data_IF_604039106385
#
_entry.id   IF_604039106385
#
_cell.length_a   1.000
_cell.length_b   1.000
_cell.length_c   1.000
_cell.angle_alpha   90.00
_cell.angle_beta   90.00
_cell.angle_gamma   90.00
#
_symmetry.space_group_name_H-M   'P 1'
#
loop_
_entity.id
_entity.type
_entity.pdbx_description
1 polymer ?
#
# COMPACT_ATOMS: atom_id res chain seq x y z
N UNK A 1 -34.91 -1.61 -40.27
CA UNK A 1 -36.60 -0.70 -39.85
C UNK A 1 -37.22 -1.16 -39.10
N UNK A 2 -37.92 -2.51 -39.05
CA UNK A 2 -38.95 -2.83 -38.11
C UNK A 2 -38.21 -3.03 -36.52
N UNK A 3 -37.36 -2.89 -36.06
CA UNK A 3 -36.84 -2.83 -34.69
C UNK A 3 -37.59 -1.26 -34.02
N UNK A 4 -37.15 -0.24 -35.06
CA UNK A 4 -36.78 1.50 -34.50
C UNK A 4 -38.76 1.41 -34.98
N UNK A 5 -39.30 0.80 -36.09
CA UNK A 5 -40.75 1.19 -35.61
C UNK A 5 -41.38 0.56 -34.86
N UNK A 6 -41.51 -0.09 -34.10
CA UNK A 6 -41.98 -0.95 -33.40
C UNK A 6 -41.77 -0.33 -31.26
N UNK A 7 -40.77 0.31 -31.75
CA UNK A 7 -40.78 1.02 -30.47
C UNK A 7 -40.12 2.74 -30.46
N UNK A 8 -40.68 3.06 -31.75
CA UNK A 8 -40.48 4.67 -31.93
C UNK A 8 -41.12 5.45 -30.67
N UNK A 9 -42.03 5.21 -30.47
CA UNK A 9 -42.56 5.77 -29.22
C UNK A 9 -41.92 5.95 -27.56
N UNK A 10 -40.84 4.92 -27.14
CA UNK A 10 -39.85 4.89 -26.62
C UNK A 10 -39.08 5.57 -26.83
N UNK A 11 -38.16 5.80 -28.04
CA UNK A 11 -37.49 6.71 -28.71
C UNK A 11 -37.62 8.13 -28.42
N UNK A 12 -38.87 8.43 -28.87
CA UNK A 12 -38.93 9.33 -28.46
C UNK A 12 -39.30 10.30 -27.08
N UNK A 13 -39.86 8.86 -26.25
CA UNK A 13 -40.04 9.58 -24.70
C UNK A 13 -38.26 9.63 -24.24
N UNK A 14 -37.66 8.59 -24.63
CA UNK A 14 -36.02 8.97 -24.53
C UNK A 14 -35.39 10.71 -24.64
N UNK A 15 -35.83 10.54 -26.44
CA UNK A 15 -35.47 12.02 -26.84
C UNK A 15 -35.83 13.28 -25.94
N UNK A 16 -36.87 13.11 -25.60
CA UNK A 16 -37.80 14.12 -25.18
C UNK A 16 -37.25 14.46 -23.49
N UNK A 17 -36.94 13.49 -22.93
CA UNK A 17 -36.35 13.09 -21.61
C UNK A 17 -34.98 13.81 -21.70
N UNK A 18 -34.32 13.19 -22.58
CA UNK A 18 -32.77 13.83 -22.93
C UNK A 18 -32.90 15.41 -22.85
N UNK A 19 -33.85 16.10 -23.82
CA UNK A 19 -33.74 17.01 -24.65
C UNK A 19 -33.93 18.00 -23.05
N UNK A 20 -35.20 17.51 -22.20
CA UNK A 20 -35.54 18.55 -21.12
C UNK A 20 -33.94 18.02 -19.94
N UNK A 21 -33.34 17.57 -20.03
CA UNK A 21 -32.09 17.72 -18.92
C UNK A 21 -31.33 18.08 -19.71
N UNK A 22 -31.43 18.42 -21.24
CA UNK A 22 -29.71 19.11 -21.18
C UNK A 22 -30.31 20.59 -21.50
N UNK A 23 -31.40 20.70 -21.44
CA UNK A 23 -32.25 22.17 -21.35
C UNK A 23 -32.01 21.96 -20.06
N UNK A 24 -32.09 21.67 -18.91
CA UNK A 24 -31.99 22.07 -17.59
C UNK A 24 -31.00 22.51 -17.06
N UNK A 25 -29.86 21.73 -17.63
CA UNK A 25 -28.48 21.60 -17.57
C UNK A 25 -27.80 22.86 -17.97
N UNK A 26 -28.39 22.95 -19.76
CA UNK A 26 -27.98 25.02 -19.87
C UNK A 26 -28.83 25.48 -19.40
N UNK A 27 -30.02 25.39 -18.52
CA UNK A 27 -30.50 26.83 -17.86
C UNK A 27 -29.52 26.79 -16.65
N UNK A 28 -29.45 25.60 -16.03
CA UNK A 28 -28.54 26.00 -14.45
C UNK A 28 -27.21 26.05 -15.04
N UNK A 29 -26.27 26.28 -15.70
CA UNK A 29 -25.14 26.32 -16.34
C UNK A 29 -25.43 28.15 -16.85
N UNK A 30 -26.59 28.45 -17.48
CA UNK A 30 -26.54 30.19 -17.51
C UNK A 30 -27.02 30.89 -16.88
N UNK A 31 -27.78 30.42 -15.48
CA UNK A 31 -27.58 30.91 -14.20
C UNK A 31 -25.99 31.36 -13.45
N UNK A 32 -25.63 30.10 -13.56
CA UNK A 32 -23.95 29.71 -13.14
C UNK A 32 -23.11 30.94 -13.86
N UNK A 33 -23.29 30.83 -15.26
CA UNK A 33 -22.39 31.81 -15.95
C UNK A 33 -23.12 33.31 -15.53
N UNK A 34 -24.24 33.59 -15.22
CA UNK A 34 -24.54 35.23 -14.94
C UNK A 34 -24.40 35.73 -13.63
N UNK A 35 -24.37 34.39 -12.45
CA UNK A 35 -24.35 34.67 -11.55
C UNK A 35 -23.76 33.89 -10.18
N UNK A 36 -22.58 32.97 -10.69
CA UNK A 36 -21.44 32.62 -10.85
C UNK A 36 -19.95 33.10 -12.00
N UNK A 37 -19.19 32.23 -11.50
CA UNK A 37 -17.80 32.35 -12.47
C UNK A 37 -17.95 31.72 -13.83
N UNK A 38 -18.57 31.18 -14.37
CA UNK A 38 -18.68 30.90 -15.68
C UNK A 38 -17.57 29.33 -15.87
N UNK A 39 -17.46 28.69 -14.80
CA UNK A 39 -16.67 27.50 -15.00
C UNK A 39 -17.57 25.58 -14.75
N UNK A 40 -18.64 26.16 -14.74
CA UNK A 40 -19.76 25.12 -14.97
C UNK A 40 -19.50 24.34 -13.59
N UNK A 41 -19.09 25.15 -12.49
CA UNK A 41 -19.03 24.05 -11.51
C UNK A 41 -19.81 24.96 -10.01
N UNK A 42 -20.96 24.40 -9.35
CA UNK A 42 -21.81 25.31 -8.77
C UNK A 42 -21.65 24.61 -6.78
N UNK A 43 -21.88 25.01 -6.42
CA UNK A 43 -21.73 24.93 -4.54
C UNK A 43 -20.37 23.23 -4.90
N UNK A 44 -19.30 23.23 -5.49
CA UNK A 44 -18.01 22.34 -5.41
C UNK A 44 -19.04 21.38 -6.61
N UNK A 45 -19.73 21.24 -6.83
CA UNK A 45 -20.68 19.95 -7.66
C UNK A 45 -20.45 20.43 -9.59
N UNK A 46 -19.39 19.69 -10.00
CA UNK A 46 -19.27 19.78 -11.63
C UNK A 46 -20.91 19.33 -12.07
N UNK A 47 -21.45 20.24 -12.52
CA UNK A 47 -23.18 20.41 -13.29
C UNK A 47 -22.92 19.76 -14.79
N UNK A 48 -21.61 19.90 -15.56
CA UNK A 48 -21.43 19.02 -16.48
C UNK A 48 -21.40 17.56 -16.54
N UNK A 49 -20.05 17.26 -15.16
CA UNK A 49 -20.36 15.64 -15.38
C UNK A 49 -22.04 15.03 -14.76
N UNK A 50 -22.75 15.93 -13.64
CA UNK A 50 -23.98 15.50 -13.25
C UNK A 50 -24.53 15.17 -14.48
N UNK A 51 -24.64 16.19 -14.90
CA UNK A 51 -26.17 16.07 -16.79
C UNK A 51 -25.53 14.97 -17.70
N UNK A 52 -24.22 15.01 -17.66
CA UNK A 52 -24.29 13.97 -18.55
C UNK A 52 -24.33 12.30 -18.11
N UNK A 53 -23.62 12.60 -16.12
CA UNK A 53 -24.30 11.04 -15.73
C UNK A 53 -25.65 10.36 -15.88
N UNK A 54 -26.43 11.45 -15.33
CA UNK A 54 -27.98 11.47 -15.67
C UNK A 54 -28.28 10.54 -16.96
N UNK A 55 -28.31 11.68 -17.90
CA UNK A 55 -28.13 11.15 -19.80
C UNK A 55 -27.73 9.96 -19.92
N UNK A 56 -26.51 10.20 -19.33
CA UNK A 56 -26.20 8.38 -19.50
C UNK A 56 -26.59 6.89 -18.71
N UNK A 57 -27.28 7.31 -17.39
CA UNK A 57 -28.03 6.38 -17.03
C UNK A 57 -29.37 6.07 -17.64
N UNK A 58 -29.90 7.24 -17.78
CA UNK A 58 -31.34 7.11 -18.71
C UNK A 58 -31.37 6.41 -20.37
N UNK A 59 -30.44 6.90 -21.22
CA UNK A 59 -30.05 6.03 -22.13
C UNK A 59 -29.52 4.11 -21.72
N UNK A 60 -28.31 4.51 -21.21
CA UNK A 60 -28.29 2.86 -20.30
C UNK A 60 -29.12 1.98 -19.54
N UNK A 61 -30.34 2.58 -18.89
CA UNK A 61 -31.57 1.76 -18.67
C UNK A 61 -32.43 1.52 -20.07
N UNK A 62 -32.74 2.40 -21.20
CA UNK A 62 -33.49 2.20 -22.11
C UNK A 62 -33.02 1.02 -22.84
N UNK A 63 -31.83 1.32 -23.20
CA UNK A 63 -30.93 0.26 -24.00
C UNK A 63 -31.24 -0.88 -22.92
N UNK A 64 -30.67 -1.11 -21.83
CA UNK A 64 -31.11 -2.30 -21.19
C UNK A 64 -32.52 -3.29 -21.42
N UNK A 65 -33.60 -1.90 -20.81
CA UNK A 65 -35.13 -2.58 -21.28
C UNK A 65 -35.21 -3.01 -22.67
N UNK A 66 -34.89 -2.13 -23.55
CA UNK A 66 -34.86 -2.57 -24.75
C UNK A 66 -34.14 -4.31 -24.87
N UNK A 67 -32.77 -4.36 -24.81
CA UNK A 67 -32.30 -5.61 -24.70
C UNK A 67 -32.87 -6.78 -24.07
N UNK A 68 -33.75 -6.65 -22.90
CA UNK A 68 -34.21 -7.80 -22.39
C UNK A 68 -35.55 -7.68 -23.33
N UNK A 69 -36.26 -6.73 -23.30
CA UNK A 69 -37.50 -7.20 -23.77
C UNK A 69 -37.28 -7.60 -25.51
N UNK A 70 -36.13 -7.77 -26.39
CA UNK A 70 -36.51 -8.37 -27.49
C UNK A 70 -35.73 -9.40 -27.61
N UNK A 71 -34.88 -9.76 -26.64
CA UNK A 71 -33.99 -11.17 -26.56
C UNK A 71 -35.06 -11.91 -26.60
N UNK A 72 -34.13 -13.30 -26.38
CA UNK A 72 -34.51 -14.53 -26.84
C UNK A 72 -35.10 -14.87 -25.19
N UNK A 73 -36.28 -15.41 -24.85
CA UNK A 73 -36.44 -15.79 -23.27
C UNK A 73 -35.18 -16.04 -22.28
N UNK A 74 -34.68 -17.39 -22.41
CA UNK A 74 -33.19 -17.13 -22.08
C UNK A 74 -32.03 -16.45 -21.45
N UNK A 75 -32.27 -15.03 -23.03
CA UNK A 75 -30.99 -13.91 -22.84
C UNK A 75 -31.92 -12.93 -21.48
N UNK A 76 -33.26 -13.12 -21.87
CA UNK A 76 -34.01 -11.66 -21.03
C UNK A 76 -33.60 -12.31 -19.41
N UNK A 77 -33.95 -13.55 -19.03
CA UNK A 77 -33.66 -14.26 -17.60
C UNK A 77 -32.44 -14.13 -17.59
N UNK A 78 -31.46 -14.13 -17.86
CA UNK A 78 -29.94 -13.86 -17.45
C UNK A 78 -30.18 -12.58 -17.18
N UNK A 79 -30.44 -11.55 -18.50
CA UNK A 79 -30.03 -9.65 -18.32
C UNK A 79 -30.66 -9.67 -16.73
N UNK A 80 -32.15 -10.15 -16.46
CA UNK A 80 -32.92 -9.76 -15.46
C UNK A 80 -32.40 -10.39 -14.31
N UNK A 81 -32.09 -10.95 -14.21
CA UNK A 81 -30.93 -11.71 -13.09
C UNK A 81 -29.97 -10.90 -12.81
N UNK A 82 -28.31 -10.68 -13.75
CA UNK A 82 -27.82 -9.98 -13.63
C UNK A 82 -28.31 -8.24 -13.10
N UNK A 83 -29.38 -8.04 -13.76
CA UNK A 83 -29.87 -6.50 -13.20
C UNK A 83 -30.48 -6.61 -11.67
N UNK A 84 -31.30 -8.01 -11.55
CA UNK A 84 -31.55 -7.77 -10.22
C UNK A 84 -30.13 -8.16 -9.06
N UNK A 85 -29.07 -8.91 -9.43
CA UNK A 85 -28.12 -8.49 -8.61
C UNK A 85 -27.71 -7.73 -8.65
N UNK A 86 -27.18 -6.48 -9.51
CA UNK A 86 -26.60 -5.46 -9.48
C UNK A 86 -27.79 -4.35 -8.59
N UNK A 87 -28.70 -4.44 -8.31
CA UNK A 87 -29.63 -3.61 -7.77
C UNK A 87 -29.61 -4.05 -6.34
N UNK A 88 -29.33 -5.51 -5.85
CA UNK A 88 -29.24 -5.91 -4.62
C UNK A 88 -27.67 -6.16 -3.82
N UNK A 89 -26.58 -5.85 -4.95
CA UNK A 89 -25.52 -4.88 -4.15
C UNK A 89 -25.50 -3.85 -4.34
N UNK A 90 -26.17 -2.62 -4.38
CA UNK A 90 -26.00 -1.69 -4.66
C UNK A 90 -27.26 -1.08 -3.73
N UNK A 91 -28.47 -1.86 -3.24
CA UNK A 91 -29.09 -1.56 -2.02
C UNK A 91 -28.26 -1.78 -1.04
N UNK A 92 -27.74 -2.91 -1.04
CA UNK A 92 -26.24 -3.32 0.53
C UNK A 92 -25.64 -2.30 0.48
N UNK A 93 -24.89 -2.21 -0.18
CA UNK A 93 -24.00 -0.94 -0.29
C UNK A 93 -24.34 0.54 -0.07
N UNK A 94 -25.70 1.01 -0.12
CA UNK A 94 -26.26 2.27 -0.12
C UNK A 94 -26.77 1.70 1.72
N UNK A 95 -27.29 0.75 1.85
CA UNK A 95 -27.93 0.41 3.52
C UNK A 95 -26.83 0.21 4.45
N UNK A 96 -26.11 -0.43 4.17
CA UNK A 96 -24.32 -0.68 4.69
C UNK A 96 -23.77 0.84 4.88
N UNK A 97 -23.60 1.50 4.01
CA UNK A 97 -22.96 2.98 3.68
C UNK A 97 -23.70 4.04 4.52
N UNK A 98 -25.36 3.63 4.62
CA UNK A 98 -26.06 4.86 5.88
C UNK A 98 -25.84 4.29 7.06
N UNK A 99 -25.60 2.47 7.35
CA UNK A 99 -25.40 2.16 8.63
C UNK A 99 -23.67 2.59 9.37
N UNK A 100 -22.96 2.76 8.26
CA UNK A 100 -21.96 3.07 8.38
C UNK A 100 -21.60 4.42 8.75
N UNK A 101 -22.18 5.33 8.04
CA UNK A 101 -21.86 6.84 8.38
C UNK A 101 -22.68 7.46 9.74
N UNK A 102 -23.74 6.58 9.63
CA UNK A 102 -24.69 7.36 11.01
C UNK A 102 -23.78 6.91 12.77
N UNK A 103 -22.94 5.36 11.93
CA UNK A 103 -22.08 4.51 13.50
C UNK A 103 -20.89 5.42 13.52
N UNK A 104 -20.60 6.47 12.80
CA UNK A 104 -18.83 7.07 12.12
C UNK A 104 -19.29 8.53 13.45
N UNK A 105 -19.31 8.28 14.77
CA UNK A 105 -19.17 9.39 15.63
C UNK A 105 -17.46 10.37 15.06
N UNK A 106 -18.00 11.67 15.00
CA UNK A 106 -17.01 12.56 14.26
C UNK A 106 -15.44 12.46 15.49
N UNK A 107 -14.69 12.27 15.11
CA UNK A 107 -13.36 12.25 15.07
C UNK A 107 -13.40 12.57 16.67
N UNK A 108 -13.10 11.62 17.79
CA UNK A 108 -13.40 12.58 19.11
C UNK A 108 -11.92 13.26 19.06
N UNK A 109 -12.06 14.31 20.26
CA UNK A 109 -11.10 15.19 20.50
C UNK A 109 -9.98 15.06 20.85
N UNK A 110 -9.60 13.36 21.27
CA UNK A 110 -8.55 13.25 21.82
C UNK A 110 -8.08 11.74 20.54
N UNK A 111 -8.01 11.73 19.68
CA UNK A 111 -7.85 10.86 18.66
C UNK A 111 -6.42 12.15 17.72
N UNK A 112 -5.24 11.12 17.97
CA UNK A 112 -3.98 12.41 16.98
C UNK A 112 -4.60 12.13 15.71
N UNK A 113 -4.58 13.20 15.41
CA UNK A 113 -4.82 14.09 13.77
C UNK A 113 -3.06 14.19 13.00
N UNK A 114 -3.18 13.44 11.82
CA UNK A 114 -2.16 13.88 11.36
C UNK A 114 -2.10 15.31 10.26
N UNK A 115 -1.15 16.63 10.82
CA UNK A 115 -0.63 17.49 10.39
C UNK A 115 -0.01 18.00 9.54
N UNK A 116 -0.55 18.06 8.49
CA UNK A 116 1.17 17.81 7.17
C UNK A 116 1.17 16.83 6.50
N UNK A 117 1.59 17.37 5.10
CA UNK A 117 2.01 15.71 3.90
C UNK A 117 3.13 14.73 4.52
N UNK A 118 2.43 13.85 5.20
CA UNK A 118 3.52 12.78 5.73
C UNK A 118 3.56 11.38 4.75
N UNK A 119 2.57 11.41 3.80
CA UNK A 119 2.94 10.32 3.00
C UNK A 119 3.28 11.14 1.18
N UNK A 120 2.05 12.20 1.14
CA UNK A 120 2.70 12.31 -0.23
C UNK A 120 3.25 13.32 -0.69
N UNK A 121 4.31 14.40 0.18
CA UNK A 121 5.35 14.58 -0.02
C UNK A 121 6.62 14.00 0.53
N UNK A 122 6.37 12.61 0.67
CA UNK A 122 7.56 11.70 1.27
C UNK A 122 7.84 10.74 -0.19
N UNK A 123 7.40 10.64 -0.94
CA UNK A 123 7.94 10.07 -2.25
C UNK A 123 8.00 10.72 -3.43
N UNK A 124 8.63 9.72 -4.37
CA UNK A 124 8.63 9.77 -6.02
C UNK A 124 8.36 8.94 -6.48
N UNK A 125 7.52 8.75 -7.95
CA UNK A 125 7.17 7.85 -8.59
C UNK A 125 8.75 7.16 -9.22
N UNK A 126 8.49 5.87 -9.03
CA UNK A 126 9.67 4.69 -9.60
C UNK A 126 9.05 3.92 -10.89
N UNK A 127 9.62 3.23 -11.60
CA UNK A 127 9.01 2.52 -12.80
C UNK A 127 8.63 1.17 -12.36
N UNK A 128 10.18 1.03 -11.47
CA UNK A 128 9.84 -0.58 -10.98
C UNK A 128 9.20 -0.42 -9.29
N UNK A 129 9.67 0.07 -8.74
CA UNK A 129 9.13 0.24 -7.04
C UNK A 129 7.79 0.71 -7.13
N UNK A 130 7.11 1.56 -8.23
CA UNK A 130 6.02 1.82 -8.01
C UNK A 130 6.52 3.57 -7.49
N UNK A 131 6.29 3.15 -5.82
CA UNK A 131 6.94 4.57 -5.02
C UNK A 131 8.36 4.28 -4.58
N UNK A 132 9.21 5.30 -4.19
CA UNK A 132 10.45 5.54 -3.57
C UNK A 132 10.54 6.90 -2.76
N UNK A 133 11.58 6.61 -1.37
CA UNK A 133 11.84 8.26 -0.71
C UNK A 133 11.69 9.13 -2.05
N UNK A 134 11.80 10.58 -1.97
CA UNK A 134 12.15 11.44 -2.88
C UNK A 134 13.72 11.65 -2.62
N UNK A 135 14.54 11.46 -3.25
CA UNK A 135 16.02 11.35 -3.14
C UNK A 135 16.52 13.19 -3.02
N UNK A 136 17.43 12.79 -1.83
CA UNK A 136 18.09 14.35 -1.25
C UNK A 136 17.28 14.93 -0.57
N UNK A 137 15.65 14.55 0.27
CA UNK A 137 15.12 15.12 0.50
C UNK A 137 15.00 14.96 1.81
N UNK A 138 14.03 16.03 2.79
CA UNK A 138 14.15 16.04 4.23
C UNK A 138 12.21 16.05 4.39
N UNK A 139 11.96 15.38 5.09
CA UNK A 139 10.30 15.55 5.31
C UNK A 139 10.34 15.58 6.79
N UNK A 140 8.65 15.96 6.57
CA UNK A 140 8.64 16.01 8.38
C UNK A 140 7.29 15.24 8.77
N UNK A 141 7.64 13.97 10.24
CA UNK A 141 6.44 13.51 10.34
C UNK A 141 5.62 13.61 11.23
N UNK A 142 4.77 14.72 11.58
CA UNK A 142 3.92 15.18 12.39
C UNK A 142 2.02 14.83 12.29
N UNK A 143 2.47 14.43 14.08
CA UNK A 143 0.79 14.16 14.31
C UNK A 143 0.45 15.01 15.74
N UNK A 144 -0.40 15.83 15.72
CA UNK A 144 -1.24 16.86 16.79
C UNK A 144 -2.74 15.99 17.06
N UNK A 145 -2.56 16.43 18.72
CA UNK A 145 -3.72 16.11 19.35
C UNK A 145 -4.26 17.73 19.81
N UNK A 146 -5.33 18.07 20.23
CA UNK A 146 -5.76 18.86 20.13
C UNK A 146 -4.79 20.11 19.53
N UNK A 147 -4.01 20.18 18.53
CA UNK A 147 -3.60 21.23 17.70
C UNK A 147 -2.32 21.16 18.32
N UNK A 148 -1.77 20.11 19.24
CA UNK A 148 -0.49 20.31 19.47
C UNK A 148 0.17 19.21 19.19
N UNK A 149 1.41 19.15 18.93
CA UNK A 149 2.30 17.91 18.26
C UNK A 149 2.30 17.24 19.56
N UNK A 150 2.10 15.81 19.09
CA UNK A 150 2.53 14.49 19.89
C UNK A 150 3.41 13.65 19.23
N UNK A 151 3.90 13.84 17.97
CA UNK A 151 4.89 13.62 17.58
C UNK A 151 5.70 14.19 16.18
N UNK A 152 6.78 14.59 16.33
CA UNK A 152 7.20 15.97 15.24
C UNK A 152 8.54 15.05 15.19
N UNK A 153 8.72 14.89 14.07
CA UNK A 153 10.70 14.08 13.72
C UNK A 153 10.62 15.02 12.11
N UNK A 154 11.76 14.64 11.63
CA UNK A 154 12.57 14.85 10.73
C UNK A 154 12.68 14.07 10.06
N UNK A 155 12.94 13.64 9.22
CA UNK A 155 13.51 12.08 8.86
C UNK A 155 14.36 12.51 7.21
N UNK A 156 15.47 12.17 7.16
CA UNK A 156 16.24 12.19 6.04
C UNK A 156 16.45 11.38 5.23
N UNK A 157 16.52 11.68 3.77
CA UNK A 157 16.87 10.46 2.63
C UNK A 157 17.71 10.85 1.67
N UNK A 158 19.16 9.88 1.37
CA UNK A 158 20.10 10.84 0.37
C UNK A 158 19.56 10.26 -0.69
N UNK A 159 20.65 10.37 -1.69
CA UNK A 159 20.59 10.29 -3.02
C UNK A 159 20.09 8.91 -3.77
N UNK A 160 20.54 7.84 -3.15
CA UNK A 160 19.63 6.93 -3.80
C UNK A 160 18.33 6.47 -3.13
N UNK A 161 17.58 7.29 -2.77
CA UNK A 161 15.86 7.27 -1.68
C UNK A 161 15.80 6.32 -0.91
N UNK A 162 17.19 6.40 0.25
CA UNK A 162 17.10 5.84 1.37
C UNK A 162 17.33 6.35 2.32
N UNK A 163 17.21 6.06 3.62
CA UNK A 163 16.77 6.69 5.07
C UNK A 163 18.01 7.21 5.73
N UNK A 164 18.84 7.84 5.69
CA UNK A 164 20.10 8.41 6.00
C UNK A 164 19.90 7.39 7.80
N UNK A 165 20.86 6.41 7.48
CA UNK A 165 21.34 6.11 9.24
C UNK A 165 22.39 7.01 9.25
N UNK A 166 22.73 7.89 10.43
CA UNK A 166 24.07 8.83 10.36
C UNK A 166 25.04 7.99 11.35
N UNK A 167 26.07 8.58 11.60
CA UNK A 167 27.06 7.85 11.85
C UNK A 167 27.43 7.97 13.75
N UNK A 168 27.34 7.44 13.84
CA UNK A 168 27.07 6.72 15.93
C UNK A 168 27.92 7.65 16.44
N UNK A 169 29.25 7.18 15.52
CA UNK A 169 30.57 7.87 16.12
C UNK A 169 31.27 8.67 14.72
N UNK A 170 31.42 10.01 14.86
CA UNK A 170 31.66 11.09 13.60
C UNK A 170 33.17 10.59 13.11
N UNK A 171 34.03 10.64 14.27
CA UNK A 171 35.31 11.48 14.31
C UNK A 171 36.48 10.09 14.23
N UNK A 172 36.27 8.97 14.07
CA UNK A 172 37.60 7.94 13.50
C UNK A 172 37.18 6.53 13.12
N UNK A 173 35.94 5.85 13.30
CA UNK A 173 36.20 4.74 12.62
C UNK A 173 35.69 4.45 10.86
N UNK A 174 36.84 3.45 10.54
CA UNK A 174 37.03 2.66 9.25
C UNK A 174 36.14 1.77 9.27
N UNK A 175 34.53 2.41 8.38
CA UNK A 175 33.40 1.13 8.30
C UNK A 175 34.21 0.41 7.10
N UNK A 176 34.47 -0.89 6.86
CA UNK A 176 35.10 -1.49 6.12
C UNK A 176 33.86 -2.89 5.53
N UNK A 177 32.90 -2.82 6.88
CA UNK A 177 31.73 -3.57 6.26
C UNK A 177 30.32 -3.38 6.15
N UNK A 178 29.54 -3.55 5.14
CA UNK A 178 28.17 -2.88 5.15
C UNK A 178 27.41 -4.17 5.99
N UNK A 179 25.80 -3.31 6.00
CA UNK A 179 25.10 -4.18 6.77
C UNK A 179 23.76 -3.44 6.35
N UNK A 180 22.98 -4.18 5.17
CA UNK A 180 21.47 -3.60 4.16
C UNK A 180 20.49 -4.30 5.02
N UNK A 181 19.63 -3.17 5.37
CA UNK A 181 18.23 -3.26 6.22
C UNK A 181 17.64 -3.11 4.92
N UNK A 182 16.54 -4.12 4.87
CA UNK A 182 14.93 -3.82 4.00
C UNK A 182 14.07 -4.18 5.09
N UNK A 183 13.16 -3.72 4.21
CA UNK A 183 11.33 -3.51 5.19
C UNK A 183 10.71 -3.27 4.98
N UNK A 184 9.66 -2.48 6.09
CA UNK A 184 8.65 -2.07 5.45
C UNK A 184 9.19 -0.29 6.72
N UNK A 185 7.98 -0.08 6.27
CA UNK A 185 7.70 1.13 8.05
C UNK A 185 8.80 0.75 9.46
N UNK A 186 8.72 -0.26 9.92
CA UNK A 186 9.53 -1.01 10.97
C UNK A 186 10.95 -0.55 10.78
N UNK A 187 11.23 -0.82 9.62
CA UNK A 187 12.81 -1.10 9.15
C UNK A 187 13.44 0.07 8.72
N UNK A 188 12.16 1.32 7.91
CA UNK A 188 12.61 2.54 8.10
C UNK A 188 12.60 3.38 9.18
N UNK A 189 11.67 3.13 10.14
CA UNK A 189 11.83 3.81 11.45
C UNK A 189 10.62 5.25 11.56
N UNK A 190 9.66 4.77 10.94
CA UNK A 190 8.08 5.90 11.02
C UNK A 190 8.06 6.38 12.17
N UNK A 191 8.03 7.72 12.44
CA UNK A 191 7.80 8.49 13.55
C UNK A 191 8.93 8.64 14.18
N UNK A 192 10.26 7.82 14.35
CA UNK A 192 11.21 7.98 14.94
C UNK A 192 12.43 8.47 14.27
N UNK A 193 13.33 9.37 15.28
CA UNK A 193 14.66 10.27 14.51
C UNK A 193 15.42 9.46 13.72
N UNK A 194 16.33 9.70 12.84
CA UNK A 194 17.26 9.00 12.08
C UNK A 194 18.10 8.69 13.30
N UNK A 195 18.70 8.83 14.14
CA UNK A 195 19.43 8.13 15.13
C UNK A 195 18.65 7.05 16.45
N UNK A 196 17.19 7.22 15.83
CA UNK A 196 16.72 5.99 16.64
C UNK A 196 16.38 4.93 15.72
N UNK A 197 16.32 4.22 14.84
CA UNK A 197 16.16 3.66 13.41
C UNK A 197 16.72 2.08 13.75
N UNK A 198 16.08 1.22 13.30
CA UNK A 198 16.89 -0.37 13.66
C UNK A 198 18.19 -0.41 12.77
N UNK A 199 18.68 0.41 11.39
CA UNK A 199 20.01 0.67 11.27
C UNK A 199 21.04 0.96 11.84
N UNK A 200 20.56 2.27 12.56
CA UNK A 200 21.61 2.80 13.54
C UNK A 200 21.66 2.12 14.93
N UNK A 201 20.63 1.96 15.71
CA UNK A 201 21.19 0.88 16.80
C UNK A 201 22.32 -0.36 16.36
N UNK A 202 22.10 -1.02 14.74
CA UNK A 202 23.03 -1.58 14.68
C UNK A 202 24.03 -1.15 14.51
N UNK A 203 24.20 0.22 13.18
CA UNK A 203 25.58 0.11 13.16
C UNK A 203 26.03 1.05 14.69
N UNK A 204 25.81 1.74 15.33
CA UNK A 204 26.11 2.03 16.65
C UNK A 204 26.72 0.95 17.67
N UNK A 205 26.44 -0.28 17.46
CA UNK A 205 26.49 -1.53 18.27
C UNK A 205 27.60 -2.70 17.69
N UNK A 206 27.69 -1.71 16.47
CA UNK A 206 29.04 -2.66 15.45
C UNK A 206 30.11 -1.67 14.89
N UNK A 207 30.92 -0.58 15.10
CA UNK A 207 31.41 0.05 14.65
C UNK A 207 32.42 -0.34 13.30
N UNK A 208 32.54 -1.24 13.03
CA UNK A 208 33.17 -1.73 11.61
C UNK A 208 32.23 -1.91 10.22
N UNK A 209 30.82 -1.81 10.84
CA UNK A 209 29.94 -1.80 9.52
C UNK A 209 29.00 -0.27 9.17
N UNK A 210 29.10 -0.17 8.05
CA UNK A 210 28.22 0.83 7.44
C UNK A 210 26.79 0.39 7.09
N UNK A 211 25.49 0.58 8.06
CA UNK A 211 24.10 0.48 7.63
C UNK A 211 23.84 1.43 6.91
N UNK A 212 22.93 0.58 5.80
CA UNK A 212 22.26 1.21 5.01
C UNK A 212 20.34 0.81 4.83
N UNK A 213 19.83 2.02 5.30
CA UNK A 213 18.44 1.81 5.31
C UNK A 213 17.74 1.91 4.26
N UNK A 214 17.53 0.68 4.14
CA UNK A 214 16.51 0.40 2.27
C UNK A 214 14.55 0.54 2.43
N UNK A 215 14.53 0.03 3.38
CA UNK A 215 12.78 0.11 4.48
C UNK A 215 12.24 1.44 3.49
N UNK A 216 11.44 1.50 3.88
CA UNK A 216 10.06 2.44 3.21
C UNK A 216 8.89 2.01 3.84
N UNK A 217 7.67 3.25 3.79
CA UNK A 217 6.68 3.34 3.97
C UNK A 217 5.60 1.95 3.53
N UNK A 218 4.79 0.87 4.09
CA UNK A 218 4.46 0.34 3.23
C UNK A 218 5.51 -0.50 2.33
N UNK A 219 6.52 -0.77 2.28
CA UNK A 219 7.24 -1.71 1.50
C UNK A 219 6.88 -3.40 1.86
N UNK A 220 7.37 -3.94 0.74
CA UNK A 220 6.95 -5.57 0.51
C UNK A 220 7.96 -6.25 -0.01
N UNK A 221 8.31 -7.68 0.73
CA UNK A 221 9.03 -8.20 -0.60
C UNK A 221 8.90 -8.06 -1.70
N UNK A 222 7.82 -8.12 -2.68
CA UNK A 222 8.19 -7.21 -3.82
C UNK A 222 9.16 -6.04 -4.26
N UNK A 223 8.85 -5.09 -3.13
CA UNK A 223 9.77 -4.01 -3.05
C UNK A 223 11.53 -4.62 -3.36
N UNK A 224 11.93 -5.01 -2.48
CA UNK A 224 12.77 -6.01 -1.88
C UNK A 224 13.54 -6.20 -3.75
N UNK A 225 12.25 -7.27 -3.87
CA UNK A 225 13.24 -8.41 -5.14
C UNK A 225 13.35 -6.94 -5.96
N UNK A 226 12.24 -6.24 -6.52
CA UNK A 226 12.47 -5.33 -7.47
C UNK A 226 13.73 -4.80 -7.70
N UNK A 227 14.25 -3.71 -6.44
CA UNK A 227 15.26 -3.41 -6.10
C UNK A 227 16.29 -4.31 -6.89
N UNK A 228 16.52 -5.35 -6.05
CA UNK A 228 17.59 -6.23 -6.59
C UNK A 228 17.77 -6.88 -8.08
N UNK A 229 16.42 -6.74 -8.56
CA UNK A 229 16.37 -6.89 -9.67
C UNK A 229 16.88 -5.80 -11.18
N UNK A 230 16.68 -4.41 -10.90
CA UNK A 230 16.17 -3.56 -11.64
C UNK A 230 17.76 -2.44 -11.13
N UNK A 231 18.00 -2.52 -10.11
CA UNK A 231 19.17 -1.91 -9.62
C UNK A 231 20.26 -2.53 -9.31
N UNK A 232 21.53 -2.09 -9.39
CA UNK A 232 22.71 -2.34 -9.59
C UNK A 232 23.43 -1.68 -7.52
N UNK A 233 22.57 -2.54 -6.48
CA UNK A 233 22.89 -2.47 -5.32
C UNK A 233 24.53 -1.56 -5.11
N UNK A 234 25.03 -2.90 -5.72
CA UNK A 234 26.44 -2.78 -5.31
C UNK A 234 26.96 -1.30 -5.57
N UNK A 235 26.44 -0.84 -6.49
CA UNK A 235 27.06 0.83 -6.59
C UNK A 235 26.53 1.61 -5.90
N UNK A 236 25.89 1.45 -4.84
CA UNK A 236 24.70 2.41 -3.50
C UNK A 236 25.52 2.09 -2.30
N UNK A 237 26.52 1.08 -2.27
CA UNK A 237 27.50 0.75 -1.05
C UNK A 237 28.69 0.56 -1.90
N UNK A 238 29.86 1.35 -0.25
CA UNK A 238 30.95 1.75 -0.90
C UNK A 238 31.73 0.11 -0.67
N UNK A 239 31.40 -0.12 0.59
CA UNK A 239 31.85 -1.55 1.29
C UNK A 239 31.56 -2.70 0.71
N UNK A 240 32.48 -4.19 0.46
CA UNK A 240 32.93 -5.01 -0.70
C UNK A 240 32.13 -6.45 0.23
N UNK A 241 32.20 -6.32 1.50
CA UNK A 241 32.17 -7.36 2.33
C UNK A 241 30.98 -7.11 3.45
N UNK A 242 29.89 -7.63 3.68
CA UNK A 242 28.60 -7.16 4.86
C UNK A 242 27.53 -8.25 4.56
N UNK A 243 26.64 -7.94 4.94
CA UNK A 243 25.15 -9.00 4.82
C UNK A 243 23.96 -8.42 4.87
N UNK A 244 22.89 -8.56 4.19
CA UNK A 244 21.55 -8.16 4.41
C UNK A 244 20.70 -8.78 5.34
N UNK A 245 19.88 -8.05 5.63
CA UNK A 245 18.29 -8.20 6.29
C UNK A 245 17.10 -7.70 5.74
N UNK A 246 16.30 -8.73 6.22
CA UNK A 246 15.11 -8.37 5.68
C UNK A 246 14.25 -9.02 6.77
N UNK A 247 13.63 -7.29 7.33
CA UNK A 247 12.54 -7.33 8.51
C UNK A 247 11.42 -8.31 8.00
N UNK A 248 10.62 -9.21 8.49
CA UNK A 248 9.26 -9.90 8.51
C UNK A 248 8.56 -9.41 9.69
N UNK A 249 7.30 -9.15 8.86
CA UNK A 249 5.95 -9.29 9.93
C UNK A 249 4.88 -9.59 8.87
N UNK A 250 3.84 -10.14 9.58
CA UNK A 250 2.74 -10.71 8.79
C UNK A 250 2.11 -10.20 7.49
N UNK A 251 1.72 -9.09 7.84
CA UNK A 251 1.73 -7.66 6.68
C UNK A 251 2.23 -7.87 5.65
N UNK A 252 3.28 -8.17 5.61
CA UNK A 252 3.98 -8.44 4.35
C UNK A 252 3.47 -9.45 3.51
N UNK A 253 2.62 -10.74 3.83
CA UNK A 253 1.61 -11.09 3.22
C UNK A 253 0.92 -11.07 2.75
N UNK A 254 -0.14 -9.58 2.97
CA UNK A 254 -0.99 -9.39 2.58
C UNK A 254 -0.40 -8.01 1.55
N UNK A 255 0.85 -7.18 1.26
CA UNK A 255 1.58 -6.34 0.44
C UNK A 255 2.14 -7.27 -0.78
N UNK A 256 2.65 -8.96 -0.49
CA UNK A 256 2.92 -9.74 -1.48
C UNK A 256 1.70 -9.95 -2.26
N UNK A 257 0.92 -10.48 -1.90
CA UNK A 257 -0.08 -10.21 -3.04
C UNK A 257 -0.91 -8.75 -2.99
N UNK A 258 -1.91 -8.94 -4.23
CA UNK A 258 -2.17 -7.54 -4.77
C UNK A 258 -3.69 -7.70 -3.79
N UNK A 259 -3.91 -7.30 -2.68
CA UNK A 259 -5.01 -7.54 -2.16
C UNK A 259 -5.79 -6.08 -2.57
N UNK A 260 -7.20 -6.44 -1.96
CA UNK A 260 -7.70 -4.53 -2.43
C UNK A 260 -7.59 -3.47 -1.29
N UNK A 261 -7.88 -4.03 0.24
CA UNK A 261 -6.92 -3.28 1.26
C UNK A 261 -5.72 -2.99 0.78
N UNK A 262 -4.23 -3.19 0.10
CA UNK A 262 -3.28 -3.08 0.00
C UNK A 262 -3.31 -2.29 -1.71
N UNK A 263 -4.16 -2.91 -2.83
CA UNK A 263 -4.30 -2.02 -4.08
C UNK A 263 -4.56 -0.75 -3.69
N UNK A 264 -5.69 -0.19 -2.74
CA UNK A 264 -6.65 0.82 -2.45
C UNK A 264 -5.31 1.71 -1.16
N UNK A 265 -4.75 1.44 -0.44
CA UNK A 265 -3.62 2.15 0.55
C UNK A 265 -2.40 2.15 -0.22
N UNK A 266 -2.23 2.01 -1.41
CA UNK A 266 -1.46 2.00 -2.10
C UNK A 266 -1.51 2.66 -3.57
N UNK A 267 -2.96 2.97 -3.78
CA UNK A 267 -3.24 3.19 -4.84
C UNK A 267 -2.43 2.87 -6.32
N UNK A 268 -2.20 1.11 -6.14
CA UNK A 268 -1.94 0.06 -6.66
C UNK A 268 -0.31 0.85 -7.33
N UNK A 269 0.49 1.63 -6.74
CA UNK A 269 1.92 1.94 -6.80
C UNK A 269 2.67 1.45 -6.15
N UNK A 270 3.09 -0.09 -6.39
CA UNK A 270 3.77 -1.20 -5.99
C UNK A 270 4.29 -2.10 -7.19
N UNK A 271 5.42 -2.94 -7.03
CA UNK A 271 5.63 -3.74 -7.82
C UNK A 271 5.12 -4.97 -8.78
N UNK A 272 4.70 -5.14 -9.80
CA UNK A 272 3.51 -5.78 -10.32
C UNK A 272 5.15 -7.44 -9.98
N UNK A 273 4.50 -8.38 -10.61
CA UNK A 273 5.29 -10.06 -10.38
C UNK A 273 4.88 -11.04 -11.02
N UNK A 274 5.40 -11.30 -12.09
CA UNK A 274 4.85 -12.34 -13.19
C UNK A 274 5.62 -13.65 -11.98
N UNK A 275 4.36 -14.27 -10.96
CA UNK A 275 4.23 -15.65 -10.28
C UNK A 275 5.20 -16.38 -10.49
N UNK A 276 5.39 -16.85 -12.14
CA UNK A 276 6.11 -18.13 -12.68
C UNK A 276 7.56 -18.00 -12.55
N UNK A 277 7.80 -16.70 -13.31
CA UNK A 277 9.40 -16.25 -13.57
C UNK A 277 9.98 -15.77 -12.15
N UNK A 278 9.19 -15.36 -11.18
CA UNK A 278 9.48 -14.16 -9.84
C UNK A 278 10.59 -13.06 -10.72
N UNK A 279 9.68 -12.43 -11.63
CA UNK A 279 10.06 -11.62 -12.14
C UNK A 279 9.51 -9.93 -11.99
N UNK A 280 9.59 -9.00 -11.75
CA UNK A 280 9.13 -7.89 -11.32
C UNK A 280 9.02 -6.88 -12.60
N UNK A 281 7.54 -6.92 -13.04
CA UNK A 281 7.85 -6.38 -14.52
C UNK A 281 7.09 -5.05 -14.77
N UNK A 282 7.55 -3.73 -13.55
CA UNK A 282 6.77 -2.84 -13.78
C UNK A 282 5.79 -1.96 -12.69
N UNK A 283 5.18 -1.54 -12.66
CA UNK A 283 3.88 -0.91 -11.50
C UNK A 283 2.53 -1.65 -11.69
N UNK A 284 1.93 -2.28 -10.54
CA UNK A 284 0.61 -3.13 -10.94
C UNK A 284 -0.32 -2.27 -11.38
N UNK A 285 -0.83 -1.22 -10.82
CA UNK A 285 -1.85 -0.58 -11.41
C UNK A 285 -1.40 0.02 -12.96
N UNK A 286 -0.57 -0.56 -13.57
CA UNK A 286 -0.55 -0.35 -15.09
C UNK A 286 -0.32 -0.92 -16.02
N UNK A 287 0.21 -2.45 -15.27
CA UNK A 287 0.32 -3.67 -15.91
C UNK A 287 -1.10 -4.37 -15.85
N UNK A 288 -2.14 -4.03 -14.58
CA UNK A 288 -3.25 -4.99 -14.51
C UNK A 288 -4.36 -3.80 -14.37
N UNK A 289 -4.95 -2.53 -15.26
CA UNK A 289 -5.70 -1.83 -15.03
C UNK A 289 -7.03 -2.48 -14.85
N UNK A 290 -7.32 -2.78 -15.43
CA UNK A 290 -8.55 -4.13 -15.15
C UNK A 290 -8.50 -4.81 -13.36
N UNK A 291 -7.74 -4.99 -13.07
CA UNK A 291 -7.55 -5.78 -11.80
C UNK A 291 -7.43 -4.60 -10.84
N UNK A 292 -6.61 -3.38 -10.69
CA UNK A 292 -6.50 -2.67 -9.83
C UNK A 292 -7.34 -1.23 -9.84
N UNK A 293 -8.78 -1.82 -11.07
CA UNK A 293 -10.05 -0.21 -11.24
C UNK A 293 -11.18 -1.20 -9.78
N UNK A 294 -10.80 -2.65 -10.28
CA UNK A 294 -11.73 -3.46 -9.44
C UNK A 294 -11.49 -3.42 -7.79
N UNK A 295 -9.83 -3.90 -7.31
CA UNK A 295 -9.27 -3.44 -6.22
C UNK A 295 -9.59 -2.29 -5.90
N UNK A 296 -9.55 -0.93 -6.48
CA UNK A 296 -10.19 -0.22 -5.79
C UNK A 296 -11.76 0.39 -5.74
N UNK A 297 -12.48 -0.22 -6.44
CA UNK A 297 -14.06 -0.55 -6.11
C UNK A 297 -14.11 -1.44 -5.08
N UNK A 298 -13.52 -2.46 -4.78
CA UNK A 298 -13.48 -3.23 -3.44
C UNK A 298 -13.09 -2.13 -2.41
N UNK A 299 -11.77 -1.72 -2.60
CA UNK A 299 -11.45 -1.06 -1.53
C UNK A 299 -12.11 0.31 -0.65
N UNK A 300 -13.18 0.93 -1.54
CA UNK A 300 -14.05 1.85 -1.71
C UNK A 300 -15.34 1.20 -0.69
N UNK A 301 -15.41 -0.07 -1.06
CA UNK A 301 -16.80 -0.53 -0.56
C UNK A 301 -17.23 -0.12 0.77
N UNK A 302 -18.29 0.23 1.40
CA UNK A 302 -18.56 1.04 2.50
C UNK A 302 -19.23 -0.58 3.63
N UNK A 303 -19.45 -2.01 2.40
CA UNK A 303 -19.70 -3.03 2.78
C UNK A 303 -18.24 -3.56 3.79
N UNK A 304 -17.42 -3.33 2.84
CA UNK A 304 -15.62 -3.65 3.14
C UNK A 304 -15.54 -3.20 4.46
N UNK A 305 -15.66 -1.53 4.38
CA UNK A 305 -14.99 -0.58 5.41
C UNK A 305 -15.97 -0.76 6.85
N UNK A 306 -17.07 -1.19 6.70
CA UNK A 306 -17.93 -1.40 8.14
C UNK A 306 -17.24 -2.40 8.66
N UNK A 307 -17.69 -3.59 7.92
CA UNK A 307 -17.03 -5.10 8.63
C UNK A 307 -15.45 -4.95 8.87
N UNK A 308 -14.55 -3.70 8.52
CA UNK A 308 -13.30 -3.90 8.42
C UNK A 308 -12.59 -5.28 8.08
N UNK A 309 -13.07 -5.86 6.77
CA UNK A 309 -12.32 -6.87 6.11
C UNK A 309 -11.65 -6.08 4.40
N UNK A 310 -10.73 -7.10 4.81
CA UNK A 310 -9.97 -6.99 3.15
C UNK A 310 -10.36 -8.01 2.33
N UNK A 311 -9.82 -7.73 0.94
CA UNK A 311 -9.99 -9.20 0.19
C UNK A 311 -9.24 -9.73 -0.75
N UNK A 312 -8.57 -10.73 -0.79
CA UNK A 312 -8.90 -12.42 -0.18
C UNK A 312 -9.38 -12.20 1.51
N UNK A 313 -10.05 -12.39 1.91
CA UNK A 313 -11.02 -12.03 3.19
C UNK A 313 -9.83 -13.05 4.31
N UNK A 314 -9.33 -13.70 4.06
CA UNK A 314 -8.23 -14.97 4.46
C UNK A 314 -7.13 -15.30 3.59
N UNK A 315 -5.88 -15.43 3.98
CA UNK A 315 -4.66 -16.05 3.38
C UNK A 315 -4.95 -17.32 3.32
N UNK A 316 -4.10 -17.73 2.14
CA UNK A 316 -4.48 -19.10 1.45
C UNK A 316 -2.45 -19.19 1.83
N UNK A 317 -2.46 -20.84 1.93
CA UNK A 317 -1.36 -21.01 1.95
C UNK A 317 -0.61 -20.73 0.81
N UNK A 318 -0.95 -20.56 -0.46
CA UNK A 318 -0.33 -20.57 -1.73
C UNK A 318 0.02 -19.29 -1.31
N UNK A 319 -0.36 -17.95 -0.67
CA UNK A 319 -0.14 -16.47 -0.75
C UNK A 319 1.02 -16.61 0.34
N UNK A 320 1.54 -17.10 1.21
CA UNK A 320 2.58 -17.29 2.52
C UNK A 320 3.36 -17.86 1.40
N UNK A 321 3.43 -19.02 0.14
CA UNK A 321 4.14 -19.87 -0.67
C UNK A 321 4.71 -18.66 -1.60
N UNK A 322 3.85 -18.18 -2.02
CA UNK A 322 4.08 -16.95 -3.31
C UNK A 322 5.62 -15.60 -2.27
N UNK A 323 5.02 -16.17 -0.67
CA UNK A 323 5.96 -14.59 -0.17
C UNK A 323 7.25 -15.06 0.32
N UNK A 324 7.22 -16.10 0.76
CA UNK A 324 8.45 -16.75 0.85
C UNK A 324 9.57 -17.06 -0.55
N UNK A 325 8.78 -17.19 -1.56
CA UNK A 325 9.12 -17.07 -2.91
C UNK A 325 10.15 -16.25 -3.46
N UNK A 326 9.07 -15.11 -2.55
CA UNK A 326 9.42 -13.45 -3.27
C UNK A 326 10.75 -13.30 -2.58
N UNK A 327 10.94 -13.35 -1.09
CA UNK A 327 12.20 -13.48 -0.17
C UNK A 327 13.15 -14.46 -0.79
N UNK A 328 13.11 -15.86 -1.14
CA UNK A 328 14.06 -16.52 -1.70
C UNK A 328 14.59 -16.06 -2.86
N UNK A 329 13.52 -15.29 -4.09
CA UNK A 329 14.26 -15.06 -5.17
C UNK A 329 15.18 -13.88 -4.73
N UNK A 330 14.92 -12.90 -3.84
CA UNK A 330 15.64 -11.65 -3.42
C UNK A 330 16.90 -12.17 -2.60
N UNK A 331 17.15 -13.22 -1.91
CA UNK A 331 18.65 -13.65 -1.51
C UNK A 331 19.09 -14.30 -2.70
N UNK A 332 18.40 -14.78 -3.52
CA UNK A 332 19.50 -14.87 -5.16
C UNK A 332 20.08 -13.73 -5.81
N UNK A 333 19.08 -12.82 -6.06
CA UNK A 333 19.48 -12.07 -6.41
C UNK A 333 20.78 -10.91 -5.76
N UNK A 334 20.68 -10.92 -4.48
CA UNK A 334 21.46 -10.54 -3.73
C UNK A 334 22.90 -11.20 -3.93
N UNK A 335 22.94 -12.24 -3.52
CA UNK A 335 24.03 -13.09 -3.69
C UNK A 335 24.59 -12.95 -5.18
N UNK A 336 23.41 -12.82 -6.24
CA UNK A 336 24.58 -12.70 -7.33
C UNK A 336 25.31 -11.14 -7.57
N UNK A 337 24.58 -10.24 -7.08
CA UNK A 337 25.11 -8.85 -6.79
C UNK A 337 26.53 -9.04 -5.96
N UNK A 338 26.23 -9.47 -4.82
CA UNK A 338 27.10 -8.96 -3.40
C UNK A 338 28.38 -10.32 -3.49
N UNK A 339 28.12 -11.54 -4.50
CA UNK A 339 28.73 -12.71 -4.36
C UNK A 339 28.62 -13.25 -2.99
N UNK A 340 27.97 -13.09 -2.36
CA UNK A 340 28.03 -14.19 -0.99
C UNK A 340 26.75 -14.38 -0.40
N UNK A 341 26.51 -14.97 0.58
CA UNK A 341 25.22 -15.62 0.99
C UNK A 341 24.72 -15.48 2.54
N UNK A 342 25.21 -14.23 2.97
CA UNK A 342 24.95 -13.89 3.99
C UNK A 342 23.88 -13.10 4.02
N UNK A 343 22.87 -13.76 3.79
CA UNK A 343 21.47 -12.86 3.66
C UNK A 343 20.54 -13.38 5.03
N UNK A 344 19.94 -12.56 5.63
CA UNK A 344 18.90 -13.06 6.87
C UNK A 344 17.26 -12.56 6.98
N UNK A 345 16.80 -13.56 6.98
CA UNK A 345 15.33 -13.25 7.25
C UNK A 345 14.97 -12.49 8.99
N UNK A 346 14.84 -11.62 9.09
CA UNK A 346 14.51 -11.28 10.87
C UNK A 346 13.42 -11.27 11.27
N UNK A 347 12.57 -12.30 11.93
CA UNK A 347 11.25 -12.67 12.41
C UNK A 347 10.79 -11.50 13.36
N UNK A 348 9.85 -10.39 12.77
CA UNK A 348 9.22 -9.22 14.33
C UNK A 348 9.22 -9.97 15.46
N UNK A 349 9.40 -9.53 16.58
CA UNK A 349 8.65 -10.12 17.56
C UNK A 349 7.52 -9.92 17.93
N UNK A 350 6.42 -10.68 18.15
CA UNK A 350 5.22 -10.90 18.46
C UNK A 350 4.09 -10.27 16.83
N UNK A 351 4.70 -10.21 15.82
CA UNK A 351 4.19 -9.79 14.48
C UNK A 351 3.96 -10.48 14.04
N UNK A 352 3.79 -11.89 14.08
CA UNK A 352 3.55 -13.06 13.18
C UNK A 352 1.82 -13.46 13.78
N UNK A 353 1.49 -14.12 13.44
CA UNK A 353 0.03 -14.59 13.56
C UNK A 353 0.48 -16.10 14.25
N UNK A 354 -0.34 -16.14 15.14
CA UNK A 354 0.20 -17.36 16.20
C UNK A 354 0.22 -19.13 15.24
N UNK A 355 -0.45 -19.45 14.28
CA UNK A 355 -0.52 -19.83 13.01
C UNK A 355 -0.07 -19.90 12.09
N UNK A 356 1.39 -19.23 11.41
CA UNK A 356 1.55 -18.10 10.32
C UNK A 356 2.80 -19.62 10.32
N UNK A 357 2.59 -20.02 8.73
CA UNK A 357 3.68 -21.25 8.13
C UNK A 357 5.17 -20.16 7.83
N UNK A 358 5.00 -19.39 7.72
CA UNK A 358 6.26 -18.64 7.43
C UNK A 358 7.55 -19.08 7.43
N UNK A 359 8.12 -19.16 9.15
CA UNK A 359 9.45 -20.01 9.81
C UNK A 359 9.55 -21.08 9.46
N UNK A 360 8.14 -22.09 8.60
CA UNK A 360 8.48 -23.33 8.40
C UNK A 360 9.35 -23.05 6.33
N UNK A 361 8.49 -22.51 5.73
CA UNK A 361 8.57 -22.12 4.49
C UNK A 361 9.89 -21.61 4.04
N UNK A 362 10.41 -20.34 5.13
CA UNK A 362 11.91 -20.04 4.57
C UNK A 362 12.81 -20.67 5.07
N UNK A 363 12.76 -21.71 6.28
CA UNK A 363 13.40 -22.93 6.35
C UNK A 363 13.56 -23.80 5.30
N UNK A 364 12.62 -24.07 4.80
CA UNK A 364 12.29 -25.38 3.46
C UNK A 364 13.40 -24.68 2.56
N UNK A 365 13.18 -23.51 2.47
CA UNK A 365 13.99 -22.77 0.96
C UNK A 365 15.40 -22.60 1.25
N UNK A 366 15.78 -23.17 2.63
CA UNK A 366 17.55 -22.78 2.92
C UNK A 366 17.95 -21.31 3.44
N UNK A 367 16.71 -20.55 4.14
CA UNK A 367 16.81 -19.26 4.24
C UNK A 367 17.38 -19.29 5.19
N UNK A 368 18.47 -18.42 5.86
CA UNK A 368 19.05 -17.82 7.00
C UNK A 368 17.67 -17.53 7.85
N UNK A 369 17.18 -17.62 9.13
CA UNK A 369 16.06 -17.32 9.52
C UNK A 369 16.67 -16.70 10.60
N UNK A 370 16.22 -15.72 11.59
CA UNK A 370 16.80 -15.34 12.92
C UNK A 370 15.67 -14.78 13.50
N UNK A 371 14.87 -16.01 14.48
CA UNK A 371 13.34 -16.04 14.99
C UNK A 371 13.19 -15.18 16.40
N UNK A 372 13.18 -13.92 16.13
CA UNK A 372 12.85 -13.17 16.99
C UNK A 372 11.51 -12.84 17.68
N UNK A 373 10.59 -13.92 17.40
CA UNK A 373 8.92 -13.67 17.63
C UNK A 373 9.13 -13.62 18.99
N UNK A 374 9.60 -14.13 19.69
CA UNK A 374 8.99 -14.19 21.38
C UNK A 374 10.29 -13.43 22.14
N UNK A 375 10.91 -12.57 21.63
CA UNK A 375 12.09 -11.55 22.29
C UNK A 375 11.40 -10.42 22.82
N UNK A 376 10.49 -10.24 22.81
CA UNK A 376 9.46 -8.80 23.64
C UNK A 376 7.88 -8.85 22.67
N UNK A 377 6.74 -8.82 23.87
CA UNK A 377 5.64 -8.61 23.79
C UNK A 377 5.53 -7.65 22.29
N UNK A 378 4.83 -7.81 21.57
CA UNK A 378 4.58 -6.44 20.78
C UNK A 378 3.34 -6.52 19.74
N UNK A 379 1.78 -5.96 19.81
CA UNK A 379 1.91 -4.38 20.32
C UNK A 379 1.94 -4.50 21.91
N UNK A 380 2.97 -3.21 22.36
CA UNK A 380 2.79 -3.31 23.67
C UNK A 380 3.31 -1.55 24.23
N UNK A 381 2.40 -1.44 24.98
CA UNK A 381 2.63 0.59 25.21
C UNK A 381 4.37 0.82 25.26
N UNK A 382 4.89 -0.42 26.15
CA UNK A 382 6.71 -0.37 26.01
C UNK A 382 7.34 0.34 24.36
N UNK A 383 6.78 -0.98 23.98
CA UNK A 383 7.64 -0.88 22.74
C UNK A 383 7.03 -0.49 21.18
N UNK A 384 5.95 0.37 21.46
CA UNK A 384 5.10 0.61 20.58
C UNK A 384 5.50 2.35 20.63
N UNK A 385 5.33 3.17 20.03
CA UNK A 385 5.12 4.67 20.42
C UNK A 385 3.70 5.06 20.72
N UNK A 386 3.39 6.20 21.41
CA UNK A 386 2.48 6.46 21.92
C UNK A 386 1.44 7.33 20.79
N UNK A 387 0.61 7.09 20.34
CA UNK A 387 -0.29 7.51 19.72
C UNK A 387 -0.12 7.15 17.93
N UNK A 388 0.49 6.06 17.63
CA UNK A 388 1.48 5.43 16.55
C UNK A 388 1.52 4.05 16.83
N UNK A 389 0.90 3.37 15.68
CA UNK A 389 0.94 1.56 15.79
C UNK A 389 2.95 1.50 15.56
N UNK A 390 3.25 2.26 15.10
CA UNK A 390 5.01 1.89 14.74
C UNK A 390 5.71 1.31 16.00
N UNK A 391 6.71 0.74 15.90
CA UNK A 391 7.79 0.79 17.31
C UNK A 391 8.32 1.87 17.50
N UNK A 392 8.43 1.35 18.82
CA UNK A 392 9.30 3.07 19.18
C UNK A 392 11.01 2.55 19.27
N UNK A 393 11.36 3.67 19.56
CA UNK A 393 13.16 3.71 19.74
C UNK A 393 13.85 2.24 20.43
N UNK A 394 12.97 2.24 21.80
CA UNK A 394 13.49 1.10 22.40
C UNK A 394 13.39 -0.63 22.09
N UNK A 395 12.13 -0.37 21.33
CA UNK A 395 12.08 -1.78 20.52
C UNK A 395 13.30 -1.82 19.40
N UNK A 396 13.50 -1.00 18.82
CA UNK A 396 14.63 -0.48 17.65
C UNK A 396 15.98 -1.45 18.58
N UNK A 397 16.16 -0.85 19.17
CA UNK A 397 17.38 -0.71 20.46
C UNK A 397 17.52 -2.40 20.93
N UNK A 398 16.30 -2.85 21.61
CA UNK A 398 16.74 -4.39 21.73
C UNK A 398 16.85 -5.23 20.65
N UNK A 399 16.10 -4.88 19.43
CA UNK A 399 15.68 -6.19 18.54
C UNK A 399 17.51 -5.86 17.90
N UNK A 400 18.07 -5.13 17.85
CA UNK A 400 19.24 -4.91 17.20
C UNK A 400 20.65 -5.21 17.90
N UNK A 401 20.04 -5.02 19.23
CA UNK A 401 21.56 -5.37 20.38
C UNK A 401 21.51 -7.03 20.46
N UNK A 402 19.65 -7.22 20.06
CA UNK A 402 19.69 -9.18 19.95
C UNK A 402 20.39 -9.70 18.69
N UNK A 403 20.15 -8.63 17.43
CA UNK A 403 20.53 -9.83 16.25
C UNK A 403 22.07 -9.31 16.28
N UNK A 404 22.82 -8.04 16.78
CA UNK A 404 24.14 -8.13 17.09
C UNK A 404 25.02 -9.42 17.83
N UNK A 405 23.90 -9.92 19.05
CA UNK A 405 24.45 -10.55 19.78
C UNK A 405 24.55 -12.19 18.99
N UNK A 406 23.44 -12.86 18.13
CA UNK A 406 23.13 -13.71 17.42
C UNK A 406 24.25 -13.69 16.26
N UNK A 407 24.37 -12.69 15.57
CA UNK A 407 25.37 -12.58 14.61
C UNK A 407 26.80 -12.78 14.90
N UNK A 408 27.21 -12.33 16.02
CA UNK A 408 28.12 -12.98 16.34
C UNK A 408 28.31 -14.24 16.64
N UNK A 409 27.70 -14.69 17.78
CA UNK A 409 27.71 -16.02 17.70
C UNK A 409 27.35 -17.02 16.58
N UNK A 410 27.26 -16.45 15.40
CA UNK A 410 27.53 -17.05 14.13
C UNK A 410 28.48 -16.68 13.35
N UNK A 411 29.49 -16.03 13.91
CA UNK A 411 30.62 -15.88 13.52
C UNK A 411 30.79 -14.76 12.11
N UNK A 412 29.51 -14.45 12.00
CA UNK A 412 29.24 -13.23 11.04
C UNK A 412 29.96 -11.88 11.31
N UNK A 413 29.84 -11.60 12.57
CA UNK A 413 30.35 -10.20 12.71
C UNK A 413 31.27 -10.07 13.95
#
# INVERSE_FOLDING_TARGET
MRFFQKNTTLFARLGYFISIVILLILSVIAIEFFVGNGDGIWFDYDLRLIGFRVVAWAVGLVSLYLLIRQSPPVVQNILLSLTSVFFVIYGIETVVGWIHDAGQKAPAANQPQYAGPAYDSSYAFDEFLGRKPIPNHNFKWVKTLNGKPVIDVVMHVDSFSRRITPFADSLNAQRNRYALFFGCSFTYGDAVADNETMPYYFQRNNSAFQAYNYGFFGYSPRHMLARLQHQDVTKQVTQKQGFAVYTYIEDHVNRAIPSAGWIGMYDGYFPDIDESSMQTNGVYRFVHPLKYRFGMMVFKSKVRQHFAMDFPFAYRPKDYELTANLIKKSQEEYKKQFKNDDFYVVLYPDALKKDSPMLGLLKERGIKVIDFRNLFPYPSKKYQLQHDGHPNPEAHRLLMEELSKELKTKGVI
#
